data_IF_709829494612
#
_entry.id   IF_709829494612
#
_cell.length_a   1.000
_cell.length_b   1.000
_cell.length_c   1.000
_cell.angle_alpha   90.00
_cell.angle_beta   90.00
_cell.angle_gamma   90.00
#
_symmetry.space_group_name_H-M   'P 1'
#
loop_
_entity.id
_entity.type
_entity.pdbx_description
1 polymer ?
#
# COMPACT_ATOMS: atom_id res chain seq x y z
N UNK A 1 -9.52 -1.55 -17.54
CA UNK A 1 -9.99 -1.30 -16.46
C UNK A 1 -9.36 -1.01 -14.99
N UNK A 2 -9.76 0.25 -15.31
CA UNK A 2 -9.65 0.69 -13.73
C UNK A 2 -10.25 -0.35 -12.57
N UNK A 3 -8.81 -0.09 -11.70
CA UNK A 3 -9.13 -0.93 -10.59
C UNK A 3 -9.09 0.14 -9.41
N UNK A 4 -9.87 0.47 -8.17
CA UNK A 4 -10.05 1.31 -7.34
C UNK A 4 -9.37 0.87 -5.86
N UNK A 5 -8.33 0.93 -5.68
CA UNK A 5 -7.77 0.96 -4.21
C UNK A 5 -7.77 1.82 -3.29
N UNK A 6 -7.74 0.60 -2.36
CA UNK A 6 -8.23 1.61 -0.68
C UNK A 6 -6.98 1.22 -0.11
N UNK A 7 -6.66 2.90 -0.07
CA UNK A 7 -4.85 2.46 0.69
C UNK A 7 -5.46 2.90 2.40
N UNK A 8 -4.78 2.51 3.27
CA UNK A 8 -4.18 2.51 4.71
C UNK A 8 -3.31 2.79 4.94
N UNK A 9 -2.66 3.51 6.02
CA UNK A 9 -1.78 4.20 6.11
C UNK A 9 -1.48 3.88 7.80
N UNK A 10 -0.49 2.61 7.76
CA UNK A 10 -0.01 2.50 8.99
C UNK A 10 1.08 2.85 9.81
N UNK A 11 1.71 3.69 9.48
CA UNK A 11 2.52 4.58 9.90
C UNK A 11 2.29 5.57 11.16
N UNK A 12 1.35 5.86 10.93
CA UNK A 12 0.52 6.95 11.85
C UNK A 12 -0.58 6.02 12.59
N UNK A 13 -0.49 5.88 13.73
CA UNK A 13 -1.30 5.97 14.65
C UNK A 13 -2.44 6.77 15.45
N UNK A 14 -3.53 6.49 14.33
CA UNK A 14 -5.09 6.61 14.39
C UNK A 14 -5.81 6.71 13.46
N UNK A 15 -7.45 7.72 14.00
CA UNK A 15 -8.59 7.00 12.67
C UNK A 15 -8.24 7.88 11.41
N UNK A 16 -6.94 8.97 11.18
CA UNK A 16 -7.28 9.57 10.38
C UNK A 16 -5.88 8.66 8.70
N UNK A 17 -6.29 7.22 9.03
CA UNK A 17 -6.07 6.24 8.17
C UNK A 17 -6.14 6.78 6.78
N UNK A 18 -5.98 7.04 6.14
CA UNK A 18 -5.83 7.63 4.67
C UNK A 18 -6.94 6.91 3.85
N UNK A 19 -8.37 6.83 3.57
CA UNK A 19 -9.08 6.21 3.19
C UNK A 19 -9.31 6.64 1.63
N UNK A 20 -8.41 6.79 0.97
CA UNK A 20 -8.49 7.22 -0.79
C UNK A 20 -8.69 5.77 -1.48
N UNK A 21 -9.84 6.58 -2.35
CA UNK A 21 -10.39 5.62 -3.37
C UNK A 21 -9.05 6.00 -4.47
N UNK A 22 -8.29 5.45 -5.60
CA UNK A 22 -7.84 5.52 -6.68
C UNK A 22 -7.61 5.02 -7.61
N UNK A 23 -7.53 5.41 -8.86
CA UNK A 23 -7.06 4.51 -9.65
C UNK A 23 -5.90 4.31 -10.01
N UNK A 24 -5.26 3.07 -10.14
CA UNK A 24 -3.89 2.62 -9.99
C UNK A 24 -3.88 1.28 -11.48
N UNK A 25 -2.65 1.06 -11.68
CA UNK A 25 -2.07 -0.40 -12.48
C UNK A 25 -1.80 -1.54 -10.62
N UNK A 26 -1.48 -0.88 -10.03
CA UNK A 26 -1.43 -1.73 -8.72
C UNK A 26 -1.40 -1.10 -7.80
N UNK A 27 -1.51 -2.37 -6.49
CA UNK A 27 -1.23 -1.11 -4.96
C UNK A 27 -0.16 -0.77 -4.65
N UNK A 28 1.04 -1.35 -5.06
CA UNK A 28 2.28 -0.24 -4.91
C UNK A 28 2.19 0.87 -5.41
N UNK A 29 1.72 1.17 -7.12
CA UNK A 29 1.28 2.64 -7.36
C UNK A 29 0.57 3.19 -6.84
N UNK A 30 -0.47 2.42 -6.17
CA UNK A 30 -1.44 3.45 -5.49
C UNK A 30 -1.18 3.56 -4.27
N UNK A 31 -0.45 2.98 -3.15
CA UNK A 31 0.49 3.70 -1.90
C UNK A 31 1.62 4.28 -2.40
N UNK A 32 2.19 4.82 -3.74
CA UNK A 32 2.81 5.56 -3.93
C UNK A 32 2.31 7.20 -4.19
N UNK A 33 1.25 6.76 -5.04
CA UNK A 33 0.61 8.05 -5.16
C UNK A 33 -0.36 8.60 -4.13
N UNK A 34 -0.58 7.96 -2.91
CA UNK A 34 -1.35 8.32 -1.80
C UNK A 34 -0.80 8.72 -0.80
N UNK A 35 0.81 8.29 -0.38
CA UNK A 35 1.41 8.15 0.33
C UNK A 35 2.95 8.62 0.36
N UNK A 36 3.22 8.79 -1.19
CA UNK A 36 4.20 9.22 -1.23
C UNK A 36 5.61 8.39 -1.22
N UNK A 37 5.58 7.24 -1.11
CA UNK A 37 6.27 6.43 -0.33
C UNK A 37 6.38 5.22 -1.43
N UNK A 38 8.13 4.53 -1.43
CA UNK A 38 8.14 3.51 -2.29
C UNK A 38 7.98 2.04 -1.71
N UNK A 39 7.43 0.89 -1.86
CA UNK A 39 6.84 -0.35 -1.00
C UNK A 39 7.04 -1.22 -1.76
N UNK A 40 6.68 -2.19 -1.24
CA UNK A 40 7.44 -3.71 -1.89
C UNK A 40 6.48 -4.69 -0.70
N UNK A 41 6.30 -5.86 -1.49
CA UNK A 41 5.03 -6.78 -1.18
C UNK A 41 6.42 -7.98 -0.69
N UNK A 42 5.92 -8.58 0.71
CA UNK A 42 6.88 -9.24 1.00
C UNK A 42 8.14 -8.63 1.97
N UNK A 43 7.80 -7.87 2.94
CA UNK A 43 8.84 -7.42 3.64
C UNK A 43 9.08 -7.59 5.20
N UNK A 44 9.65 -7.38 6.18
CA UNK A 44 9.33 -7.72 7.43
C UNK A 44 8.57 -7.09 8.51
N UNK A 45 7.85 -7.47 9.30
CA UNK A 45 6.69 -7.03 10.24
C UNK A 45 7.37 -5.59 10.77
N UNK A 46 8.25 -5.40 10.86
CA UNK A 46 8.97 -4.13 11.29
C UNK A 46 8.57 -2.85 10.40
N UNK A 47 8.64 -2.96 8.94
CA UNK A 47 8.40 -2.44 7.88
C UNK A 47 7.26 -2.27 7.26
N UNK A 48 6.27 -2.61 7.92
CA UNK A 48 4.65 -3.09 7.36
C UNK A 48 3.97 -1.58 7.63
N UNK A 49 4.17 -0.83 6.12
CA UNK A 49 3.61 0.64 6.54
C UNK A 49 1.76 1.05 6.25
N UNK A 50 1.95 -0.12 4.90
CA UNK A 50 0.17 0.14 4.69
C UNK A 50 -0.43 -0.98 4.49
N UNK A 51 -1.63 -1.01 4.29
CA UNK A 51 -2.60 -1.88 3.86
C UNK A 51 -3.05 -1.40 2.61
N UNK A 52 -3.52 -2.16 1.81
CA UNK A 52 -4.41 -2.02 0.33
C UNK A 52 -5.54 -3.29 0.37
N UNK A 53 -6.52 -2.37 -0.24
CA UNK A 53 -8.01 -2.91 -0.52
C UNK A 53 -8.37 -2.74 -1.90
N UNK A 54 -8.68 -3.86 -2.31
CA UNK A 54 -9.44 -3.91 -3.70
C UNK A 54 -10.56 -4.82 -4.00
N UNK A 55 -11.54 -4.53 -4.52
CA UNK A 55 -12.86 -5.63 -4.97
C UNK A 55 -13.41 -5.56 -6.12
N UNK A 56 -12.59 -6.61 -6.94
CA UNK A 56 -13.31 -6.82 -8.47
C UNK A 56 -14.36 -6.94 -8.65
N UNK A 57 -15.15 -6.57 -9.78
CA UNK A 57 -16.76 -7.19 -9.65
C UNK A 57 -16.83 -8.50 -9.41
N UNK A 58 -17.56 -9.10 -8.80
CA UNK A 58 -17.75 -10.34 -8.63
C UNK A 58 -16.98 -11.28 -7.43
N UNK A 59 -15.50 -10.51 -7.75
CA UNK A 59 -14.91 -11.13 -6.39
C UNK A 59 -14.75 -10.77 -4.97
N UNK A 60 -14.68 -11.46 -4.16
CA UNK A 60 -13.75 -11.18 -2.49
C UNK A 60 -12.96 -10.38 -2.69
N UNK A 61 -13.05 -9.15 -1.79
CA UNK A 61 -12.12 -8.40 -0.91
C UNK A 61 -11.00 -9.25 -0.88
N UNK A 62 -10.03 -8.48 -1.81
CA UNK A 62 -8.20 -8.77 -1.97
C UNK A 62 -7.77 -7.46 -0.91
N UNK A 63 -7.00 -7.79 0.03
CA UNK A 63 -6.14 -7.48 0.87
C UNK A 63 -4.35 -7.48 0.70
N UNK A 64 -3.90 -6.71 0.60
CA UNK A 64 -2.24 -6.93 0.43
C UNK A 64 -1.67 -6.03 1.72
N UNK A 65 -0.86 -6.55 2.13
CA UNK A 65 0.55 -5.94 2.71
C UNK A 65 1.54 -5.43 2.33
N UNK A 66 1.41 -3.94 2.79
CA UNK A 66 2.98 -3.79 1.96
C UNK A 66 3.91 -2.77 3.08
N UNK A 67 5.38 -3.18 2.46
CA UNK A 67 5.93 -2.70 3.57
C UNK A 67 6.84 -1.59 2.39
N UNK A 68 7.83 -0.66 3.97
CA UNK A 68 8.77 0.23 3.55
C UNK A 68 9.99 -0.67 2.52
N UNK A 69 10.20 -0.44 0.92
CA UNK A 69 11.59 -0.66 1.25
C UNK A 69 12.28 -0.23 1.22
N UNK A 70 13.34 -1.20 1.90
CA UNK A 70 14.43 -0.72 2.73
C UNK A 70 15.32 -0.82 1.20
N UNK A 71 16.64 0.62 1.26
CA UNK A 71 17.30 -0.11 0.42
C UNK A 71 18.33 -0.31 1.06
N UNK A 72 18.99 -1.54 0.62
CA UNK A 72 19.65 -2.71 1.31
C UNK A 72 20.94 -1.68 0.38
N UNK A 73 21.56 -0.86 1.65
CA UNK A 73 22.81 -0.73 1.76
C UNK A 73 23.27 0.15 0.32
N UNK A 74 22.90 1.21 0.54
CA UNK A 74 24.08 2.29 0.04
C UNK A 74 25.52 1.86 0.65
N UNK A 75 26.16 0.84 0.26
CA UNK A 75 27.78 0.63 0.64
C UNK A 75 28.27 1.89 -0.37
N UNK A 76 29.25 2.88 0.26
CA UNK A 76 30.12 4.00 0.01
C UNK A 76 31.17 3.85 0.56
#
# INVERSE_FOLDING_TARGET
MEKSFRVMDLRQAGPEAIDAVIDGASPEEAVRKVLGIEVVRGGSKRDLVAKVYWQPVGQPLTMVRLYAKIEDGRRY
#
